data_IF_669618341435
#
_entry.id   IF_669618341435
#
_cell.length_a   1.000
_cell.length_b   1.000
_cell.length_c   1.000
_cell.angle_alpha   90.00
_cell.angle_beta   90.00
_cell.angle_gamma   90.00
#
_symmetry.space_group_name_H-M   'P 1'
#
loop_
_entity.id
_entity.type
_entity.pdbx_description
1 polymer ?
#
# COMPACT_ATOMS: atom_id res chain seq x y z
N UNK A 1 12.91 -2.95 15.74
CA UNK A 1 13.48 -2.33 14.28
C UNK A 1 12.94 -1.09 13.71
N UNK A 2 13.35 -0.04 13.53
CA UNK A 2 13.08 1.14 13.00
C UNK A 2 13.00 0.82 11.71
N UNK A 3 11.31 1.58 10.86
CA UNK A 3 11.48 1.10 9.10
C UNK A 3 12.17 2.39 8.74
N UNK A 4 12.94 2.51 7.82
CA UNK A 4 13.99 3.22 7.26
C UNK A 4 12.99 3.68 5.71
N UNK A 5 12.08 3.06 4.78
CA UNK A 5 11.40 2.88 4.17
C UNK A 5 9.77 3.24 4.27
N UNK A 6 9.49 3.95 2.87
CA UNK A 6 8.06 4.12 3.36
C UNK A 6 7.80 4.12 1.81
N UNK A 7 6.64 3.73 1.34
CA UNK A 7 6.04 3.31 0.19
C UNK A 7 4.50 3.15 0.30
N UNK A 8 3.75 3.80 -1.00
CA UNK A 8 2.44 3.66 -1.19
C UNK A 8 2.15 3.25 -2.29
N UNK A 9 0.61 2.54 -1.56
CA UNK A 9 0.27 1.64 -2.89
C UNK A 9 -1.55 2.33 -2.91
N UNK A 10 -1.90 2.20 -4.20
CA UNK A 10 -2.89 2.96 -4.42
C UNK A 10 -3.51 1.79 -5.55
N UNK A 11 -4.87 1.67 -5.41
CA UNK A 11 -5.88 1.06 -6.50
C UNK A 11 -7.34 1.03 -5.78
N UNK A 12 -8.43 0.71 -6.66
CA UNK A 12 -9.81 0.68 -6.37
C UNK A 12 -9.61 -0.83 -5.49
N UNK A 13 -10.60 -0.67 -4.98
CA UNK A 13 -10.85 -1.48 -3.35
C UNK A 13 -10.93 -2.99 -4.25
N UNK A 14 -11.57 -3.19 -4.96
CA UNK A 14 -11.50 -4.27 -5.95
C UNK A 14 -10.53 -5.16 -6.17
N UNK A 15 -9.17 -4.38 -6.73
CA UNK A 15 -8.13 -4.27 -7.14
C UNK A 15 -7.01 -4.45 -6.09
N UNK A 16 -7.29 -4.27 -4.59
CA UNK A 16 -6.30 -3.67 -3.41
C UNK A 16 -5.35 -4.74 -3.52
N UNK A 17 -6.27 -6.36 -3.37
CA UNK A 17 -5.54 -7.15 -2.91
C UNK A 17 -4.26 -7.63 -3.92
N UNK A 18 -4.36 -7.28 -5.20
CA UNK A 18 -3.42 -7.47 -5.99
C UNK A 18 -2.42 -6.94 -6.09
N UNK A 19 -2.55 -5.33 -6.12
CA UNK A 19 -1.51 -4.62 -6.06
C UNK A 19 -1.23 -4.57 -5.10
N UNK A 20 -1.34 -5.16 -3.71
CA UNK A 20 -0.53 -5.52 -2.83
C UNK A 20 0.16 -6.88 -2.46
N UNK A 21 -0.24 -7.32 -3.35
CA UNK A 21 0.82 -8.87 -3.71
C UNK A 21 1.70 -8.79 -4.29
N UNK A 22 1.34 -7.96 -5.38
CA UNK A 22 2.67 -7.60 -6.42
C UNK A 22 3.57 -6.78 -5.61
N UNK A 23 2.90 -5.69 -4.51
CA UNK A 23 4.27 -5.01 -3.93
C UNK A 23 4.98 -5.77 -2.96
N UNK A 24 4.57 -6.69 -2.19
CA UNK A 24 4.97 -8.00 -1.57
C UNK A 24 6.06 -8.94 -2.35
N UNK A 25 5.99 -9.01 -3.64
CA UNK A 25 6.29 -10.00 -4.59
C UNK A 25 7.70 -8.75 -5.02
N UNK A 26 7.90 -8.01 -5.13
CA UNK A 26 8.80 -6.41 -5.31
C UNK A 26 9.87 -6.40 -4.28
N UNK A 27 9.30 -6.88 -3.06
CA UNK A 27 9.81 -6.66 -1.71
C UNK A 27 9.92 -7.47 -0.85
N UNK A 28 10.36 -8.66 -1.26
CA UNK A 28 10.42 -9.94 -0.86
C UNK A 28 11.10 -10.19 0.61
N UNK A 29 12.17 -9.11 0.51
CA UNK A 29 12.68 -9.18 2.20
C UNK A 29 12.08 -7.74 3.02
N UNK A 30 11.24 -7.45 2.43
CA UNK A 30 10.77 -5.91 3.40
C UNK A 30 9.91 -6.58 4.35
N UNK A 31 9.59 -6.12 5.66
CA UNK A 31 9.41 -6.26 6.99
C UNK A 31 8.59 -5.21 7.07
N UNK A 32 7.07 -5.25 7.01
CA UNK A 32 6.43 -4.25 7.37
C UNK A 32 6.32 -3.81 8.76
N UNK A 33 6.53 -2.30 9.29
CA UNK A 33 6.40 -2.17 10.84
C UNK A 33 4.74 -1.64 11.26
N UNK A 34 4.53 -1.00 9.82
CA UNK A 34 2.90 -0.58 9.85
C UNK A 34 2.29 -0.07 8.49
N UNK A 35 1.16 -0.61 8.21
CA UNK A 35 0.40 0.42 7.17
C UNK A 35 -0.88 0.55 7.58
N UNK A 36 -1.11 2.04 6.80
CA UNK A 36 -2.35 2.59 7.11
C UNK A 36 -3.14 2.87 5.45
N UNK A 37 -4.49 2.48 5.53
CA UNK A 37 -4.97 2.92 4.61
C UNK A 37 -5.85 4.10 4.63
N UNK A 38 -5.69 4.61 3.66
CA UNK A 38 -6.55 6.12 3.52
C UNK A 38 -7.61 5.67 2.37
N UNK A 39 -8.99 6.07 2.74
CA UNK A 39 -9.73 5.79 1.02
C UNK A 39 -10.69 7.07 0.86
N UNK A 40 -10.20 7.54 -0.48
CA UNK A 40 -11.11 8.93 -0.67
C UNK A 40 -11.60 8.76 -2.61
N UNK A 41 -12.38 9.25 -2.83
CA UNK A 41 -12.97 8.97 -3.84
C UNK A 41 -12.60 10.86 -5.22
N UNK A 42 -12.28 9.96 -5.88
CA UNK A 42 -11.80 10.80 -7.12
C UNK A 42 -13.06 11.77 -7.73
N UNK A 43 -12.32 12.59 -9.16
CA UNK A 43 -13.46 13.64 -9.45
C UNK A 43 -14.54 13.12 -10.19
N UNK A 44 -14.12 11.60 -10.78
CA UNK A 44 -15.40 10.72 -11.47
C UNK A 44 -16.29 9.95 -10.32
N UNK A 45 -16.18 10.14 -9.20
CA UNK A 45 -16.77 9.38 -8.29
C UNK A 45 -16.20 8.14 -7.96
N UNK A 46 -14.96 7.90 -8.19
CA UNK A 46 -14.41 6.09 -8.12
C UNK A 46 -13.49 6.32 -6.75
N UNK A 47 -14.15 5.15 -6.04
CA UNK A 47 -13.61 5.47 -4.44
C UNK A 47 -11.77 4.85 -4.90
N UNK A 48 -11.03 5.38 -4.46
CA UNK A 48 -9.57 4.54 -4.59
C UNK A 48 -9.07 4.42 -3.06
N UNK A 49 -8.68 3.38 -2.83
CA UNK A 49 -8.00 3.46 -1.64
C UNK A 49 -6.11 3.03 -1.37
N UNK A 50 -5.93 4.18 -0.55
CA UNK A 50 -4.26 4.37 -0.92
C UNK A 50 -3.85 3.83 0.62
N UNK A 51 -2.48 2.85 0.14
CA UNK A 51 -2.30 2.58 1.57
C UNK A 51 -0.59 2.72 1.75
N UNK A 52 -0.19 3.43 2.64
CA UNK A 52 1.20 3.97 3.37
C UNK A 52 1.91 2.52 3.83
N UNK A 53 2.77 2.37 3.02
CA UNK A 53 3.20 1.54 4.06
C UNK A 53 4.76 1.66 4.98
N UNK A 54 5.04 1.19 6.04
CA UNK A 54 6.42 1.71 6.42
C UNK A 54 7.13 0.06 6.97
N UNK A 55 8.09 0.61 6.23
CA UNK A 55 8.87 -1.06 5.92
C UNK A 55 10.35 -0.86 6.26
N UNK A 56 11.00 -1.96 6.62
CA UNK A 56 12.43 -2.09 6.94
C UNK A 56 13.18 -3.12 5.71
N UNK A 57 14.29 -2.62 5.11
CA UNK A 57 14.12 -3.43 4.29
C UNK A 57 16.15 -3.83 4.45
#
# INVERSE_FOLDING_TARGET
MNPNKVSVVYAEPQALEEALRGWMQQHPRARVAAAQPCAATDASGKVIVTVIIWYAE
#
